data_IF_564830936329
#
_entry.id   IF_564830936329
#
_cell.length_a   1.000
_cell.length_b   1.000
_cell.length_c   1.000
_cell.angle_alpha   90.00
_cell.angle_beta   90.00
_cell.angle_gamma   90.00
#
_symmetry.space_group_name_H-M   'P 1'
#
loop_
_entity.id
_entity.type
_entity.pdbx_description
1 polymer ?
#
# COMPACT_ATOMS: atom_id res chain seq x y z
N UNK A 1 -1.01 13.54 -1.66
CA UNK A 1 -0.49 11.94 -1.50
C UNK A 1 -2.73 11.31 -2.04
N UNK A 2 -2.73 10.63 -2.53
CA UNK A 2 -3.77 9.87 -3.03
C UNK A 2 -3.83 8.59 -2.37
N UNK A 3 -3.38 8.08 -2.58
CA UNK A 3 -2.88 6.80 -1.80
C UNK A 3 -1.31 6.36 -1.09
N UNK A 4 -1.33 5.68 -0.41
CA UNK A 4 0.16 5.53 0.74
C UNK A 4 0.02 3.93 0.71
N UNK A 5 0.76 3.33 0.68
CA UNK A 5 1.96 1.95 1.20
C UNK A 5 2.64 1.47 2.09
N UNK A 6 2.08 0.96 2.89
CA UNK A 6 3.18 1.06 4.35
C UNK A 6 3.60 -0.27 4.32
N UNK A 7 4.65 -0.77 4.39
CA UNK A 7 5.32 -1.76 4.17
C UNK A 7 5.33 -2.35 5.71
N UNK A 8 4.62 -3.43 6.24
CA UNK A 8 4.47 -4.30 7.36
C UNK A 8 5.06 -5.55 7.45
N UNK A 9 5.65 -6.07 6.74
CA UNK A 9 6.28 -7.00 7.01
C UNK A 9 7.60 -7.39 6.21
N UNK A 10 8.59 -8.09 6.77
CA UNK A 10 9.73 -9.00 6.14
C UNK A 10 9.59 -9.79 4.73
N UNK A 11 8.28 -9.84 4.45
CA UNK A 11 7.64 -10.66 3.26
C UNK A 11 6.98 -9.27 2.03
N UNK A 12 7.75 -7.82 2.63
CA UNK A 12 7.65 -6.65 1.96
C UNK A 12 6.12 -6.35 1.86
N UNK A 13 5.34 -6.93 2.16
CA UNK A 13 3.64 -7.21 2.03
C UNK A 13 3.22 -5.62 2.54
N UNK A 14 2.31 -4.69 1.67
CA UNK A 14 1.98 -3.34 1.84
C UNK A 14 0.61 -3.27 2.50
N UNK A 15 0.28 -2.45 3.52
CA UNK A 15 -1.03 -1.94 3.66
C UNK A 15 -1.26 -0.78 2.55
N UNK A 16 -2.24 -0.49 2.40
CA UNK A 16 -2.92 0.09 1.49
C UNK A 16 -4.08 0.92 2.50
N UNK A 17 -3.58 2.33 1.96
CA UNK A 17 -4.40 3.49 2.79
C UNK A 17 -4.58 4.10 2.18
N UNK A 18 -6.08 4.61 1.80
CA UNK A 18 -6.30 6.05 0.90
C UNK A 18 -6.32 7.41 1.85
N UNK A 19 -5.51 8.18 0.68
CA UNK A 19 -5.52 9.31 1.52
C UNK A 19 -6.08 10.65 1.07
N UNK A 20 -7.15 10.18 0.00
CA UNK A 20 -7.89 11.24 -0.47
C UNK A 20 -9.48 10.52 -1.45
N UNK A 21 -10.14 11.22 -1.50
CA UNK A 21 -11.56 10.45 -2.49
C UNK A 21 -10.79 9.51 -3.77
N UNK A 22 -10.26 10.64 -4.13
CA UNK A 22 -9.80 10.22 -5.64
C UNK A 22 -8.95 8.88 -5.63
N UNK A 23 -7.95 8.68 -4.63
CA UNK A 23 -7.60 7.78 -4.20
C UNK A 23 -8.44 6.33 -3.93
N UNK A 24 -9.77 6.93 -2.87
CA UNK A 24 -10.44 5.57 -2.61
C UNK A 24 -11.67 5.36 -3.67
N UNK A 25 -11.58 5.92 -4.71
CA UNK A 25 -12.46 5.98 -5.89
C UNK A 25 -11.83 4.79 -6.55
N UNK A 26 -10.39 4.86 -7.11
CA UNK A 26 -9.70 4.38 -7.95
C UNK A 26 -9.25 2.65 -7.38
N UNK A 27 -9.22 3.10 -6.15
CA UNK A 27 -9.40 1.62 -5.26
C UNK A 27 -10.29 0.52 -5.22
N UNK A 28 -11.86 1.23 -5.47
CA UNK A 28 -13.19 0.70 -5.46
C UNK A 28 -13.25 0.24 -6.85
N UNK A 29 -12.43 0.56 -8.21
CA UNK A 29 -12.82 0.42 -9.62
C UNK A 29 -12.11 -1.31 -9.44
N UNK A 30 -10.92 -1.67 -8.62
CA UNK A 30 -10.17 -2.16 -8.45
C UNK A 30 -10.36 -3.14 -7.54
N UNK A 31 -10.79 -3.52 -6.40
CA UNK A 31 -11.53 -3.78 -5.10
C UNK A 31 -12.36 -4.36 -5.26
N UNK A 32 -13.06 -5.85 -5.06
CA UNK A 32 -14.42 -5.55 -4.80
C UNK A 32 -15.37 -5.21 -3.59
N UNK A 33 -16.76 -4.78 -3.69
CA UNK A 33 -17.00 -4.05 -3.08
C UNK A 33 -17.18 -4.49 -1.43
N UNK A 34 -17.18 -5.71 -1.01
CA UNK A 34 -16.62 -6.41 0.11
C UNK A 34 -15.20 -5.93 1.33
N UNK A 35 -14.37 -5.57 0.25
CA UNK A 35 -12.73 -5.08 0.83
C UNK A 35 -13.63 -3.22 0.57
N UNK A 36 -14.03 -2.82 0.29
CA UNK A 36 -14.44 -1.09 0.33
C UNK A 36 -14.11 -1.35 1.79
N UNK A 37 -14.54 -1.44 2.79
CA UNK A 37 -14.68 -1.11 4.13
C UNK A 37 -13.65 -1.39 4.63
N UNK A 38 -12.84 -2.49 4.56
CA UNK A 38 -11.35 -2.86 4.74
C UNK A 38 -10.63 -1.85 4.36
N UNK A 39 -10.73 -1.65 3.24
CA UNK A 39 -9.74 -0.29 2.46
C UNK A 39 -9.96 1.16 3.35
N UNK A 40 -11.08 1.50 3.36
CA UNK A 40 -11.59 2.64 4.53
C UNK A 40 -11.04 2.65 5.69
N UNK A 41 -10.40 1.28 6.39
CA UNK A 41 -10.26 1.31 7.64
C UNK A 41 -9.18 0.82 7.28
N UNK A 42 -7.91 1.24 6.15
CA UNK A 42 -6.70 0.99 5.69
C UNK A 42 -6.55 -0.61 6.37
N UNK A 43 -7.16 -1.78 6.46
CA UNK A 43 -6.44 -2.72 6.80
C UNK A 43 -6.56 -4.19 5.76
N UNK A 44 -6.56 -3.51 4.47
CA UNK A 44 -6.12 -4.10 3.19
C UNK A 44 -4.98 -4.38 3.01
N UNK A 45 -4.44 -5.53 3.03
CA UNK A 45 -2.99 -6.20 3.07
C UNK A 45 -2.67 -6.46 1.62
N UNK A 46 -1.64 -6.79 0.84
CA UNK A 46 -0.96 -6.85 -0.68
C UNK A 46 0.08 -6.91 -0.82
N UNK A 47 0.56 -8.26 -1.60
CA UNK A 47 1.99 -8.29 -1.62
C UNK A 47 2.69 -7.46 -2.14
N UNK A 48 4.03 -7.91 -2.51
CA UNK A 48 5.10 -6.62 -2.69
C UNK A 48 4.65 -6.78 -4.35
N UNK A 49 4.67 -7.50 -5.13
CA UNK A 49 4.53 -8.01 -6.35
C UNK A 49 3.08 -7.04 -6.83
N UNK A 50 2.29 -7.70 -6.64
CA UNK A 50 0.50 -6.64 -6.24
C UNK A 50 0.69 -5.34 -6.00
N UNK A 51 1.54 -4.74 -4.81
CA UNK A 51 1.94 -3.12 -4.63
C UNK A 51 2.70 -2.24 -6.31
N UNK A 52 3.87 -3.35 -6.54
CA UNK A 52 4.32 -2.63 -8.05
C UNK A 52 3.38 -2.47 -9.19
N UNK A 53 2.70 -3.58 -9.20
CA UNK A 53 1.53 -3.05 -10.50
C UNK A 53 0.93 -2.05 -9.64
N UNK A 54 -0.09 -2.20 -8.85
CA UNK A 54 -0.53 -0.99 -8.05
C UNK A 54 -0.36 0.37 -8.20
N UNK A 55 1.25 0.40 -7.87
CA UNK A 55 2.22 1.91 -8.21
C UNK A 55 1.69 2.19 -9.48
N UNK A 56 1.85 1.55 -10.22
CA UNK A 56 2.26 1.89 -11.66
C UNK A 56 0.85 2.29 -12.57
N UNK A 57 -0.08 1.18 -11.93
CA UNK A 57 -1.55 1.23 -12.47
C UNK A 57 -1.86 2.88 -12.13
N UNK A 58 -1.80 3.15 -10.86
CA UNK A 58 -2.45 4.28 -10.15
C UNK A 58 -1.37 5.70 -10.70
N UNK A 59 -0.14 5.05 -10.91
CA UNK A 59 0.55 6.45 -11.35
C UNK A 59 0.30 6.70 -13.08
N UNK A 60 -0.23 6.04 -13.61
CA UNK A 60 -0.73 5.81 -15.21
C UNK A 60 -1.75 6.29 -14.87
N UNK A 61 -2.66 6.68 -14.12
CA UNK A 61 -3.47 6.79 -13.87
C UNK A 61 -3.74 8.34 -13.23
N UNK A 62 -2.70 9.11 -12.89
CA UNK A 62 -2.59 10.13 -12.66
C UNK A 62 -2.73 10.58 -10.91
N UNK A 63 -2.58 9.84 -10.37
CA UNK A 63 -2.62 9.27 -8.65
C UNK A 63 -1.66 9.69 -8.12
N UNK A 64 -1.23 10.36 -6.95
CA UNK A 64 -0.26 10.22 -6.22
C UNK A 64 0.00 9.62 -5.50
N UNK A 65 1.22 8.83 -5.50
CA UNK A 65 1.22 7.40 -4.58
C UNK A 65 2.79 7.98 -3.78
N UNK A 66 2.56 7.41 -2.52
CA UNK A 66 3.63 7.29 -1.33
C UNK A 66 3.58 5.88 -0.68
N UNK A 67 5.33 5.40 -0.97
CA UNK A 67 5.48 4.30 -0.09
C UNK A 67 6.32 4.42 0.49
N UNK A 68 5.89 4.23 2.18
CA UNK A 68 6.50 4.42 3.12
C UNK A 68 7.01 2.93 3.80
N UNK A 69 7.78 2.55 4.77
CA UNK A 69 8.74 1.26 5.07
C UNK A 69 8.79 1.47 6.76
N UNK A 70 7.51 1.07 7.53
CA UNK A 70 7.63 1.08 8.52
C UNK A 70 8.81 -0.28 9.43
N UNK A 71 9.23 -0.94 8.15
CA UNK A 71 10.43 -2.25 8.38
C UNK A 71 11.70 -0.63 9.05
N UNK A 72 11.98 -0.28 9.88
CA UNK A 72 13.67 0.27 9.78
C UNK A 72 14.54 -0.19 9.80
N UNK A 73 15.24 0.25 8.77
CA UNK A 73 16.58 -0.55 8.40
C UNK A 73 17.39 -1.08 10.07
N UNK A 74 17.22 -0.37 11.16
CA UNK A 74 18.07 -0.79 12.47
C UNK A 74 17.60 -2.71 12.35
N UNK A 75 16.43 -2.73 12.06
CA UNK A 75 16.36 -4.75 12.28
C UNK A 75 17.36 -5.53 11.14
N UNK A 76 17.57 -5.03 10.15
CA UNK A 76 17.99 -5.18 9.18
C UNK A 76 19.46 -5.99 9.42
N UNK A 77 20.45 -5.09 10.35
CA UNK A 77 21.53 -5.83 10.97
C UNK A 77 21.60 -6.93 12.00
N UNK A 78 22.27 -8.03 11.70
CA UNK A 78 22.38 -9.07 12.21
C UNK A 78 23.61 -8.64 13.48
N UNK A 79 22.92 -8.38 14.67
CA UNK A 79 23.96 -8.41 15.66
C UNK A 79 25.11 -9.47 15.68
N UNK A 80 26.00 -9.15 14.99
CA UNK A 80 27.03 -10.13 14.75
C UNK A 80 28.06 -10.00 16.58
N UNK A 81 27.89 -11.43 17.19
CA UNK A 81 28.35 -11.19 18.32
C UNK A 81 29.78 -11.40 18.38
#
# INVERSE_FOLDING_TARGET
>A
MDICLITIDNNLNKSLQPKSAFGMLWLQTHFENDKWEALSNSTVIISEENSQLLIEDATNAGLNIECFSDISMLDVFPKNN
#
